data_IF_201828908889
#
_entry.id   IF_201828908889
#
_cell.length_a   1.000
_cell.length_b   1.000
_cell.length_c   1.000
_cell.angle_alpha   90.00
_cell.angle_beta   90.00
_cell.angle_gamma   90.00
#
_symmetry.space_group_name_H-M   'P 1'
#
loop_
_entity.id
_entity.type
_entity.pdbx_description
1 polymer ?
#
# COMPACT_ATOMS: atom_id res chain seq x y z
N UNK A 1 -10.29 -8.33 -17.87
CA UNK A 1 -11.46 -9.16 -17.18
C UNK A 1 -12.23 -8.27 -16.46
N UNK A 2 -13.55 -8.74 -16.39
CA UNK A 2 -15.02 -8.16 -16.15
C UNK A 2 -15.46 -8.44 -15.36
N UNK A 3 -15.71 -7.69 -14.25
CA UNK A 3 -16.79 -8.23 -12.70
C UNK A 3 -18.16 -8.60 -13.39
N UNK A 4 -18.28 -8.39 -14.95
CA UNK A 4 -20.24 -8.77 -15.21
C UNK A 4 -19.87 -8.96 -16.21
N UNK A 5 -20.95 -10.24 -16.66
CA UNK A 5 -21.05 -11.04 -17.85
C UNK A 5 -21.83 -10.49 -19.49
N UNK A 6 -21.64 -10.91 -19.90
CA UNK A 6 -22.50 -10.15 -21.38
C UNK A 6 -23.96 -9.73 -21.34
N UNK A 7 -24.49 -10.76 -20.33
CA UNK A 7 -26.06 -10.38 -20.04
C UNK A 7 -26.03 -9.42 -19.07
N UNK A 8 -24.77 -8.51 -18.34
CA UNK A 8 -25.13 -7.43 -17.20
C UNK A 8 -25.38 -7.76 -16.09
N UNK A 9 -25.04 -9.04 -15.87
CA UNK A 9 -25.60 -9.81 -14.59
C UNK A 9 -23.91 -10.25 -13.58
N UNK A 10 -23.53 -10.17 -12.35
CA UNK A 10 -21.99 -10.20 -11.51
C UNK A 10 -21.72 -11.79 -11.92
N UNK A 11 -20.33 -11.61 -12.12
CA UNK A 11 -19.58 -12.80 -12.34
C UNK A 11 -19.50 -13.18 -11.11
N UNK A 12 -20.13 -15.08 -10.99
CA UNK A 12 -20.12 -15.73 -10.02
C UNK A 12 -21.76 -15.43 -9.05
N UNK A 13 -22.39 -14.53 -9.80
CA UNK A 13 -23.77 -14.76 -9.34
C UNK A 13 -24.04 -13.32 -7.81
N UNK A 14 -23.12 -12.63 -7.77
CA UNK A 14 -23.22 -11.70 -6.41
C UNK A 14 -21.81 -11.23 -6.77
N UNK A 15 -22.77 -9.46 -6.42
CA UNK A 15 -22.11 -8.27 -6.58
C UNK A 15 -21.02 -7.53 -5.52
N UNK A 16 -21.02 -8.71 -4.49
CA UNK A 16 -20.22 -8.27 -2.90
C UNK A 16 -20.02 -9.41 -2.23
N UNK A 17 -18.78 -9.54 -2.09
CA UNK A 17 -17.61 -10.49 -1.62
C UNK A 17 -17.24 -10.56 -0.14
N UNK A 18 -17.89 -9.02 -0.01
CA UNK A 18 -17.03 -8.26 1.51
C UNK A 18 -17.70 -9.00 2.62
N UNK A 19 -18.77 -9.98 3.07
CA UNK A 19 -19.00 -10.63 4.26
C UNK A 19 -18.39 -11.88 4.60
N UNK A 20 -17.86 -12.65 3.07
CA UNK A 20 -17.00 -13.59 3.10
C UNK A 20 -15.42 -13.35 3.51
N UNK A 21 -14.86 -12.38 3.59
CA UNK A 21 -13.77 -11.78 4.05
C UNK A 21 -13.50 -11.40 5.04
N UNK A 22 -14.28 -11.40 6.23
CA UNK A 22 -14.51 -10.99 7.76
C UNK A 22 -13.93 -11.87 8.27
N UNK A 23 -12.93 -12.92 8.08
CA UNK A 23 -12.09 -14.02 9.06
C UNK A 23 -10.53 -12.71 9.40
N UNK A 24 -10.52 -13.21 10.88
CA UNK A 24 -9.57 -12.65 11.21
C UNK A 24 -8.56 -13.43 10.91
N UNK A 25 -7.20 -12.02 10.78
CA UNK A 25 -5.98 -13.32 10.17
C UNK A 25 -5.48 -14.02 11.04
N UNK A 26 -4.85 -14.86 11.00
CA UNK A 26 -4.17 -15.98 11.75
C UNK A 26 -3.09 -15.53 12.72
N UNK A 27 -3.72 -16.11 14.10
CA UNK A 27 -3.10 -14.81 15.42
C UNK A 27 -1.81 -15.08 15.45
N UNK A 28 -0.73 -16.28 15.10
CA UNK A 28 0.44 -16.55 14.85
C UNK A 28 1.28 -16.66 13.45
N UNK A 29 0.79 -16.04 12.68
CA UNK A 29 1.74 -16.39 11.42
C UNK A 29 2.19 -14.72 11.11
N UNK A 30 3.86 -14.72 11.27
CA UNK A 30 4.28 -13.58 10.16
C UNK A 30 3.54 -14.78 8.51
N UNK A 31 2.71 -13.67 7.92
CA UNK A 31 2.18 -14.21 6.78
C UNK A 31 2.89 -14.45 5.64
N UNK A 32 2.97 -15.82 5.30
CA UNK A 32 3.64 -16.02 4.08
C UNK A 32 3.98 -15.06 3.21
N UNK A 33 2.92 -14.16 2.85
CA UNK A 33 2.57 -13.14 1.94
C UNK A 33 4.10 -12.31 1.99
N UNK A 34 4.71 -12.24 1.00
CA UNK A 34 5.99 -11.69 0.99
C UNK A 34 5.57 -9.92 1.28
N UNK A 35 6.76 -9.31 1.77
CA UNK A 35 6.58 -7.80 2.21
C UNK A 35 6.07 -6.75 0.80
N UNK A 36 5.44 -5.48 0.91
CA UNK A 36 4.91 -5.07 0.20
C UNK A 36 6.16 -4.44 -0.79
N UNK A 37 5.80 -4.02 -2.55
CA UNK A 37 6.79 -3.46 -2.72
C UNK A 37 7.52 -1.97 -1.80
N UNK A 38 8.89 -2.15 -1.95
CA UNK A 38 9.58 -0.88 -1.24
C UNK A 38 10.29 0.07 -3.19
N UNK A 39 10.01 0.97 -3.55
CA UNK A 39 10.78 1.79 -4.19
C UNK A 39 12.08 1.82 -3.73
N UNK A 40 13.30 2.21 -5.04
CA UNK A 40 14.75 2.31 -4.53
C UNK A 40 14.43 3.95 -5.00
N UNK A 41 15.41 4.72 -3.88
CA UNK A 41 15.40 5.76 -4.31
C UNK A 41 16.60 6.38 -5.52
N UNK A 42 16.67 7.61 -5.83
CA UNK A 42 18.20 7.61 -6.84
C UNK A 42 18.01 9.03 -6.29
N UNK A 43 18.86 9.64 -7.45
CA UNK A 43 19.56 10.89 -7.44
C UNK A 43 18.47 11.98 -7.59
N UNK A 44 17.37 11.66 -7.96
CA UNK A 44 16.38 12.66 -7.69
C UNK A 44 15.63 12.52 -6.65
N UNK A 45 15.27 11.29 -5.80
CA UNK A 45 15.24 11.72 -4.34
C UNK A 45 15.71 12.01 -3.49
N UNK A 46 17.07 12.01 -4.05
CA UNK A 46 18.41 12.79 -3.03
C UNK A 46 18.18 14.15 -3.40
N UNK A 47 17.88 15.07 -4.46
CA UNK A 47 17.97 16.62 -4.32
C UNK A 47 17.07 16.47 -3.84
N UNK A 48 15.18 15.92 -4.15
CA UNK A 48 14.64 16.46 -3.20
C UNK A 48 14.55 16.63 -1.81
N UNK A 49 14.82 15.84 -1.68
CA UNK A 49 15.54 15.55 0.51
C UNK A 49 16.15 17.08 0.44
N UNK A 50 17.52 17.16 -0.16
CA UNK A 50 18.56 18.43 -0.08
C UNK A 50 17.32 19.45 0.25
N UNK A 51 16.42 19.89 -1.29
CA UNK A 51 15.79 21.33 -1.30
C UNK A 51 14.88 21.13 -0.10
N UNK A 52 14.08 20.29 0.54
CA UNK A 52 13.41 20.25 1.72
C UNK A 52 14.00 20.31 2.81
N UNK A 53 15.38 20.03 3.09
CA UNK A 53 16.15 20.86 4.12
C UNK A 53 16.68 21.79 4.32
N UNK A 54 16.76 22.48 2.89
CA UNK A 54 17.29 23.88 2.90
C UNK A 54 15.40 24.68 3.22
N UNK A 55 14.74 24.38 2.45
CA UNK A 55 13.58 25.25 2.85
C UNK A 55 13.04 25.29 4.42
N UNK A 56 13.26 23.89 4.85
CA UNK A 56 12.93 23.89 6.72
C UNK A 56 14.20 24.80 7.10
N UNK A 57 15.67 24.56 6.75
CA UNK A 57 16.54 25.27 7.40
C UNK A 57 16.12 27.19 6.95
N UNK A 58 16.01 27.16 6.22
CA UNK A 58 15.24 28.58 5.54
C UNK A 58 13.67 29.58 6.42
N UNK A 59 13.10 28.28 7.12
CA UNK A 59 12.26 28.57 7.92
C UNK A 59 10.74 28.85 7.16
N UNK A 60 10.70 28.35 5.72
CA UNK A 60 9.79 28.38 4.83
C UNK A 60 8.81 27.62 5.07
N UNK A 61 9.12 26.26 5.37
CA UNK A 61 8.03 25.13 5.77
C UNK A 61 8.50 24.38 7.10
N UNK A 62 7.76 23.56 7.84
CA UNK A 62 7.73 23.33 9.17
C UNK A 62 6.97 21.47 8.42
N UNK A 63 7.61 21.02 8.31
CA UNK A 63 7.15 19.60 7.97
C UNK A 63 6.49 18.53 8.79
N UNK A 64 5.12 17.92 9.29
CA UNK A 64 4.94 16.97 9.83
C UNK A 64 5.87 16.11 9.66
N UNK A 65 6.40 14.92 10.88
CA UNK A 65 6.97 13.73 10.78
C UNK A 65 8.00 13.77 10.40
N UNK A 66 8.89 12.94 10.23
CA UNK A 66 10.39 12.06 10.16
C UNK A 66 10.09 11.96 8.33
N UNK A 67 11.25 12.38 7.51
CA UNK A 67 11.83 12.24 6.45
C UNK A 67 12.40 10.85 6.72
N UNK A 68 12.12 9.73 5.89
CA UNK A 68 13.25 8.34 5.72
C UNK A 68 12.58 7.53 4.36
N UNK A 69 13.13 6.74 4.06
CA UNK A 69 12.95 5.99 2.77
C UNK A 69 11.24 6.06 1.79
N UNK A 70 11.64 6.57 0.97
CA UNK A 70 9.82 6.25 0.54
C UNK A 70 9.26 5.45 0.26
N UNK A 71 8.24 5.29 0.85
CA UNK A 71 7.27 4.23 0.79
C UNK A 71 6.46 3.46 -0.52
N UNK A 72 6.22 4.67 -0.98
CA UNK A 72 5.29 4.56 -2.67
C UNK A 72 6.11 4.83 -3.63
N UNK A 73 5.63 4.40 -4.96
CA UNK A 73 5.72 4.80 -6.34
C UNK A 73 5.81 6.43 -6.46
N UNK A 74 6.77 7.07 -7.48
CA UNK A 74 6.74 8.42 -7.84
C UNK A 74 6.79 8.33 -9.03
N UNK A 75 7.13 7.08 -10.05
CA UNK A 75 7.15 7.11 -11.37
C UNK A 75 6.09 5.92 -11.63
N UNK A 76 5.50 5.72 -12.84
CA UNK A 76 4.82 5.16 -14.03
C UNK A 76 5.29 3.71 -13.42
N UNK A 77 6.57 3.91 -13.90
CA UNK A 77 7.31 2.11 -13.65
C UNK A 77 7.14 1.97 -12.66
N UNK A 78 7.70 2.23 -11.59
CA UNK A 78 7.49 2.15 -10.06
C UNK A 78 6.51 1.20 -9.77
N UNK A 79 5.12 1.92 -9.94
CA UNK A 79 3.53 1.53 -9.97
C UNK A 79 3.51 0.10 -10.74
N UNK A 80 3.98 0.16 -11.69
CA UNK A 80 3.92 -0.74 -12.58
C UNK A 80 4.46 -2.08 -11.71
N UNK A 81 5.62 -1.76 -11.18
CA UNK A 81 6.19 -2.93 -10.37
C UNK A 81 5.41 -3.18 -9.10
N UNK A 82 5.13 -2.54 -8.62
CA UNK A 82 4.33 -2.39 -7.13
C UNK A 82 2.68 -3.42 -7.76
N UNK A 83 2.38 -3.22 -8.94
CA UNK A 83 0.86 -3.12 -9.11
C UNK A 83 1.66 -5.15 -9.57
N UNK A 84 2.84 -5.28 -9.96
CA UNK A 84 2.84 -6.50 -10.69
C UNK A 84 3.25 -7.78 -9.29
N UNK A 85 4.45 -7.14 -8.44
CA UNK A 85 4.44 -7.74 -7.12
C UNK A 85 3.06 -8.01 -6.63
N UNK A 86 2.22 -7.30 -6.44
CA UNK A 86 0.93 -7.55 -5.72
C UNK A 86 0.26 -8.40 -6.40
N UNK A 87 -0.08 -8.50 -7.58
CA UNK A 87 -0.89 -9.81 -8.32
C UNK A 87 -0.13 -10.79 -8.32
N UNK A 88 1.60 -11.06 -8.43
CA UNK A 88 2.00 -12.00 -8.45
C UNK A 88 2.10 -12.92 -6.93
N UNK A 89 1.94 -11.81 -5.94
CA UNK A 89 2.75 -12.76 -5.05
C UNK A 89 1.62 -12.09 -3.00
N UNK A 90 0.72 -11.46 -4.00
CA UNK A 90 -0.34 -11.49 -2.47
C UNK A 90 -1.30 -11.21 -2.93
N UNK A 91 -1.92 -11.34 -4.06
CA UNK A 91 -3.67 -11.49 -4.50
C UNK A 91 -4.09 -12.63 -4.60
N UNK A 92 -3.05 -13.85 -4.59
CA UNK A 92 -3.50 -15.27 -5.14
C UNK A 92 -3.48 -15.75 -3.83
N UNK A 93 -2.62 -15.14 -2.56
CA UNK A 93 -2.60 -15.55 -1.41
C UNK A 93 -3.90 -15.32 -0.91
N UNK A 94 -4.74 -16.33 -0.91
CA UNK A 94 -6.11 -16.32 -0.29
C UNK A 94 -6.76 -15.03 0.26
N UNK A 95 -7.88 -14.69 -0.53
CA UNK A 95 -9.30 -13.80 -0.13
C UNK A 95 -10.09 -13.83 1.31
N UNK A 96 -8.91 -14.92 2.07
CA UNK A 96 -9.63 -14.91 3.84
C UNK A 96 -9.55 -14.03 4.66
N UNK A 97 -8.37 -12.80 4.54
CA UNK A 97 -8.68 -11.92 5.92
C UNK A 97 -8.21 -10.58 4.68
N UNK A 98 -9.58 -10.07 4.54
CA UNK A 98 -9.18 -8.57 4.66
C UNK A 98 -8.16 -8.01 5.59
N UNK A 99 -6.99 -7.33 5.28
CA UNK A 99 -5.60 -7.15 6.20
C UNK A 99 -6.57 -6.31 7.84
N UNK A 100 -7.86 -6.42 8.63
CA UNK A 100 -8.37 -5.75 9.78
C UNK A 100 -7.79 -6.84 10.81
N UNK A 101 -6.13 -5.96 11.23
CA UNK A 101 -5.83 -5.49 12.51
C UNK A 101 -6.28 -3.72 12.07
N UNK A 102 -7.23 -3.41 11.53
CA UNK A 102 -7.10 -1.82 11.31
C UNK A 102 -8.17 -1.40 12.46
N UNK A 103 -7.38 -1.28 13.61
CA UNK A 103 -8.10 -0.42 14.79
C UNK A 103 -6.75 0.39 15.33
N UNK A 104 -6.93 1.16 16.00
CA UNK A 104 -5.70 2.31 16.14
C UNK A 104 -4.47 2.49 15.60
N UNK A 105 -3.71 0.97 15.51
CA UNK A 105 -2.64 0.66 15.26
C UNK A 105 -2.17 0.68 13.84
N UNK A 106 -3.02 0.80 12.58
CA UNK A 106 -2.81 1.26 10.89
C UNK A 106 -2.90 2.30 11.49
N UNK A 107 -4.00 3.78 11.52
CA UNK A 107 -4.07 4.51 12.12
C UNK A 107 -2.42 5.24 12.55
N UNK A 108 -2.14 4.85 13.87
CA UNK A 108 -0.65 4.96 14.34
C UNK A 108 0.45 5.53 13.67
N UNK A 109 0.41 4.22 12.99
CA UNK A 109 1.79 3.47 11.69
C UNK A 109 1.87 4.51 10.22
N UNK A 110 0.33 5.03 9.91
CA UNK A 110 0.39 6.11 9.21
C UNK A 110 0.33 7.61 9.40
N UNK A 111 0.09 7.54 11.02
CA UNK A 111 0.07 8.84 11.82
C UNK A 111 1.70 9.09 12.01
N UNK A 112 2.94 8.21 12.17
CA UNK A 112 3.94 8.36 12.67
C UNK A 112 4.79 8.67 11.34
N UNK A 113 4.03 8.37 10.42
CA UNK A 113 4.58 9.08 8.85
C UNK A 113 4.04 10.23 8.02
N UNK A 114 3.00 11.06 9.15
CA UNK A 114 2.19 12.08 8.62
C UNK A 114 3.40 13.58 9.73
#
# INVERSE_FOLDING_TARGET
MTTVDPDGEPVGGRWNLDKDNRDRPPQRATSDVPRPYRPREDEIDAEVREHLDALVADGRIDPVGCDGPRLFAASHDEARRALRRCVDTRLTGVVATKPYPAGGAYINRMSDHC
#
